data_IF_947693226598
#
_entry.id   IF_947693226598
#
_cell.length_a   1.000
_cell.length_b   1.000
_cell.length_c   1.000
_cell.angle_alpha   90.00
_cell.angle_beta   90.00
_cell.angle_gamma   90.00
#
_symmetry.space_group_name_H-M   'P 1'
#
loop_
_entity.id
_entity.type
_entity.pdbx_description
1 polymer ?
#
# COMPACT_ATOMS: atom_id res chain seq x y z
N UNK A 1 18.39 42.39 -36.20
CA UNK A 1 18.04 42.01 -35.91
C UNK A 1 17.50 41.40 -35.51
N UNK A 2 17.21 41.27 -35.22
CA UNK A 2 16.94 40.62 -34.81
C UNK A 2 16.89 39.78 -34.22
N UNK A 3 16.22 39.29 -34.02
CA UNK A 3 16.00 38.31 -33.14
C UNK A 3 15.46 38.06 -32.75
N UNK A 4 15.04 37.65 -33.01
CA UNK A 4 14.55 37.72 -31.96
C UNK A 4 14.38 36.42 -31.49
N UNK A 5 13.90 35.96 -31.33
CA UNK A 5 13.76 34.92 -30.52
C UNK A 5 12.94 34.98 -29.79
N UNK A 6 13.01 34.30 -29.89
CA UNK A 6 12.78 34.14 -28.92
C UNK A 6 12.16 32.78 -28.94
N UNK A 7 11.71 32.51 -28.64
CA UNK A 7 11.47 32.08 -28.28
C UNK A 7 11.16 31.13 -27.11
N UNK A 8 11.01 30.48 -27.02
CA UNK A 8 10.81 30.24 -26.23
C UNK A 8 10.16 29.54 -25.60
N UNK A 9 10.15 29.36 -25.43
CA UNK A 9 9.61 28.73 -24.93
C UNK A 9 9.06 27.69 -24.22
N UNK A 10 9.04 27.26 -23.97
CA UNK A 10 8.63 26.43 -23.65
C UNK A 10 7.93 26.18 -22.68
N UNK A 11 8.13 25.86 -22.79
CA UNK A 11 6.93 24.67 -22.54
C UNK A 11 6.85 24.14 -21.64
N UNK A 12 6.76 24.12 -21.26
CA UNK A 12 5.74 23.30 -20.77
C UNK A 12 5.63 22.56 -20.12
N UNK A 13 5.73 22.44 -20.03
CA UNK A 13 5.13 21.64 -19.39
C UNK A 13 4.78 20.78 -18.95
N UNK A 14 4.68 20.57 -18.91
CA UNK A 14 4.13 20.00 -18.47
C UNK A 14 3.98 19.09 -17.35
N UNK A 15 3.90 19.05 -17.01
CA UNK A 15 3.62 17.97 -16.83
C UNK A 15 2.76 17.60 -16.05
N UNK A 16 2.55 17.51 -16.33
CA UNK A 16 1.78 16.97 -15.39
C UNK A 16 1.56 16.12 -15.13
N UNK A 17 1.71 15.40 -15.03
CA UNK A 17 1.22 15.14 -14.37
C UNK A 17 0.74 14.51 -13.39
N UNK A 18 0.72 14.39 -13.22
CA UNK A 18 -0.09 13.71 -12.37
C UNK A 18 -0.70 12.87 -12.05
N UNK A 19 -0.71 12.27 -11.46
CA UNK A 19 -0.36 11.52 -10.66
C UNK A 19 -1.15 10.64 -10.36
N UNK A 20 -1.45 10.03 -11.10
CA UNK A 20 -1.50 9.05 -11.28
C UNK A 20 -2.12 8.87 -10.22
N UNK A 21 -1.44 8.26 -9.97
CA UNK A 21 -2.20 7.82 -8.23
C UNK A 21 -3.00 8.27 -7.48
N UNK A 22 -3.04 8.84 -8.24
CA UNK A 22 -3.93 9.31 -7.57
C UNK A 22 -4.72 8.96 -6.39
N UNK A 23 -5.87 8.73 -7.03
CA UNK A 23 -6.37 8.66 -5.90
C UNK A 23 -6.65 7.53 -5.35
N UNK A 24 -6.54 7.21 -4.51
CA UNK A 24 -6.28 5.86 -4.15
C UNK A 24 -7.58 5.66 -4.09
N UNK A 25 -7.97 5.34 -4.44
CA UNK A 25 -9.23 4.63 -4.47
C UNK A 25 -9.37 3.60 -3.51
N UNK A 26 -10.23 3.49 -3.09
CA UNK A 26 -10.75 2.54 -2.64
C UNK A 26 -10.25 1.50 -3.32
N UNK A 27 -9.91 0.34 -2.82
CA UNK A 27 -9.51 -0.88 -3.12
C UNK A 27 -8.35 -1.08 -3.49
N UNK A 28 -7.28 0.18 -2.74
CA UNK A 28 -6.53 -0.04 -3.68
C UNK A 28 -5.39 -1.51 -2.77
N UNK A 29 -5.40 -2.24 -2.02
CA UNK A 29 -4.90 -3.25 -1.32
C UNK A 29 -5.23 -4.60 -2.33
N UNK A 30 -4.06 -5.27 -2.60
CA UNK A 30 -3.91 -6.38 -3.54
C UNK A 30 -3.34 -7.24 -2.27
N UNK A 31 -4.22 -8.49 -2.80
CA UNK A 31 -3.84 -9.96 -2.21
C UNK A 31 -2.69 -10.78 -2.82
N UNK A 32 -2.16 -10.24 -4.05
CA UNK A 32 -0.98 -10.70 -4.75
C UNK A 32 0.02 -11.02 -4.07
N UNK A 33 1.08 -11.98 -3.54
CA UNK A 33 2.01 -12.10 -2.69
C UNK A 33 2.05 -12.04 -1.58
N UNK A 34 0.98 -11.71 -0.70
CA UNK A 34 0.77 -12.14 0.45
C UNK A 34 0.87 -13.02 1.27
N UNK A 35 0.55 -14.09 0.61
CA UNK A 35 1.43 -15.88 1.20
C UNK A 35 2.57 -15.92 1.35
N UNK A 36 3.55 -15.01 1.08
CA UNK A 36 4.90 -15.24 1.28
C UNK A 36 5.55 -14.53 1.98
N UNK A 37 4.18 -13.97 3.12
CA UNK A 37 5.00 -13.58 4.74
C UNK A 37 4.79 -14.44 5.84
N UNK A 38 3.67 -15.38 5.15
CA UNK A 38 3.00 -16.69 6.24
C UNK A 38 4.57 -17.39 7.36
N UNK A 39 4.58 -17.37 8.25
CA UNK A 39 5.52 -17.57 9.15
C UNK A 39 6.55 -16.90 9.43
N UNK A 40 6.42 -15.61 8.69
CA UNK A 40 7.36 -14.78 9.49
C UNK A 40 7.34 -14.06 10.62
N UNK A 41 8.15 -13.62 11.26
CA UNK A 41 8.22 -12.55 12.48
C UNK A 41 7.35 -11.60 12.61
N UNK A 42 6.45 -11.15 13.50
CA UNK A 42 5.53 -10.12 13.20
C UNK A 42 6.63 -8.95 13.92
N UNK A 43 6.90 -7.89 13.17
CA UNK A 43 7.81 -6.70 13.30
C UNK A 43 7.42 -5.65 12.35
N UNK A 44 7.71 -4.67 12.94
CA UNK A 44 7.41 -3.36 12.25
C UNK A 44 8.16 -3.14 10.71
N UNK A 45 9.15 -3.81 10.65
CA UNK A 45 9.41 -3.96 9.26
C UNK A 45 9.01 -4.97 8.69
N UNK A 46 8.32 -5.39 9.05
CA UNK A 46 7.43 -6.87 7.81
C UNK A 46 6.55 -6.12 7.77
N UNK A 47 5.76 -5.64 8.22
CA UNK A 47 4.41 -4.87 8.45
C UNK A 47 4.93 -3.50 7.23
N UNK A 48 5.95 -3.20 7.81
CA UNK A 48 5.92 -1.55 6.52
C UNK A 48 6.07 -2.40 5.20
N UNK A 49 6.97 -3.81 4.93
CA UNK A 49 7.07 -4.39 3.59
C UNK A 49 5.61 -4.86 3.56
N UNK A 50 4.70 -5.43 4.13
CA UNK A 50 3.59 -5.82 3.94
C UNK A 50 2.58 -4.55 3.48
N UNK A 51 2.50 -3.59 3.75
CA UNK A 51 2.11 -2.46 3.19
C UNK A 51 2.25 -2.05 1.86
N UNK A 52 3.53 -2.26 1.75
CA UNK A 52 4.26 -1.48 0.40
C UNK A 52 3.65 -2.78 -0.55
N UNK A 53 3.59 -4.21 -0.44
CA UNK A 53 3.52 -4.83 -1.31
C UNK A 53 2.09 -5.16 -1.34
N UNK A 54 1.33 -4.59 -0.88
CA UNK A 54 -0.02 -4.81 -0.66
C UNK A 54 -0.80 -3.41 -1.45
N UNK A 55 -0.27 -2.60 -1.04
CA UNK A 55 -0.65 -1.13 -1.55
C UNK A 55 -1.91 -0.48 -0.88
N UNK A 56 -2.06 -0.90 0.05
CA UNK A 56 -2.91 -0.66 1.39
C UNK A 56 -2.33 0.48 1.93
N UNK A 57 -3.39 1.44 2.66
CA UNK A 57 -3.11 2.39 3.10
C UNK A 57 -3.09 2.31 4.64
N UNK A 58 -3.66 1.69 5.18
CA UNK A 58 -4.26 0.97 6.47
C UNK A 58 -3.76 -0.63 6.68
N UNK A 59 -2.96 -0.39 7.83
CA UNK A 59 -2.67 -2.09 8.48
C UNK A 59 -3.49 -2.05 9.51
N UNK A 60 -3.91 -3.42 9.67
CA UNK A 60 -4.18 -3.75 10.93
C UNK A 60 -3.32 -5.40 11.79
N UNK A 61 -2.88 -5.15 12.64
CA UNK A 61 -2.41 -6.78 13.25
C UNK A 61 -3.17 -7.30 13.93
N UNK A 62 -3.59 -8.09 13.93
CA UNK A 62 -4.81 -9.30 14.55
C UNK A 62 -3.74 -10.27 15.36
N UNK A 63 -3.18 -9.95 17.10
CA UNK A 63 -2.66 -10.84 17.47
C UNK A 63 -3.89 -12.16 17.89
N UNK A 64 -3.10 -13.60 18.13
CA UNK A 64 -3.71 -14.45 18.25
C UNK A 64 -4.81 -14.34 19.13
N UNK A 65 -5.51 -14.71 18.86
CA UNK A 65 -6.97 -14.61 20.27
C UNK A 65 -7.70 -13.37 19.74
N UNK A 66 -7.85 -12.64 19.09
CA UNK A 66 -8.38 -11.31 19.06
C UNK A 66 -9.57 -11.48 18.47
N UNK A 67 -10.33 -10.84 18.74
CA UNK A 67 -12.24 -10.70 18.08
C UNK A 67 -11.46 -9.37 17.60
N UNK A 68 -12.09 -9.68 16.09
CA UNK A 68 -12.00 -8.12 14.87
C UNK A 68 -13.88 -8.06 14.19
N UNK A 69 -13.36 -6.97 14.25
CA UNK A 69 -15.38 -7.09 13.57
C UNK A 69 -15.25 -7.59 12.33
N UNK A 70 -16.10 -7.35 11.68
CA UNK A 70 -16.68 -7.88 10.13
C UNK A 70 -16.34 -7.31 9.11
N UNK A 71 -16.54 -6.11 9.29
CA UNK A 71 -16.36 -4.44 8.03
C UNK A 71 -15.49 -5.18 7.51
N UNK A 72 -15.53 -5.26 6.07
CA UNK A 72 -14.58 -5.06 5.50
C UNK A 72 -13.72 -3.87 4.43
N UNK A 73 -13.10 -3.69 4.76
CA UNK A 73 -12.24 -2.72 4.13
C UNK A 73 -11.27 -2.79 2.95
N UNK A 74 -11.41 -1.91 1.93
CA UNK A 74 -10.36 -2.11 0.80
C UNK A 74 -9.27 -1.37 0.81
N UNK A 75 -9.03 -0.76 1.59
CA UNK A 75 -7.57 0.12 1.53
C UNK A 75 -6.90 -0.46 2.84
N UNK A 76 -7.16 -1.80 3.30
CA UNK A 76 -6.68 -2.24 4.76
C UNK A 76 -5.62 -3.88 4.19
N UNK A 77 -5.13 -3.86 4.97
CA UNK A 77 -4.41 -5.05 4.74
C UNK A 77 -4.34 -5.37 6.45
N UNK A 78 -4.67 -6.67 6.71
CA UNK A 78 -5.00 -7.27 8.09
C UNK A 78 -4.04 -8.60 8.49
N UNK A 79 -3.28 -8.58 8.94
CA UNK A 79 -1.78 -9.85 9.39
C UNK A 79 -2.25 -10.76 10.47
N UNK A 80 -2.51 -11.26 10.35
CA UNK A 80 -3.34 -12.25 11.57
C UNK A 80 -1.85 -13.10 12.15
N UNK A 81 -1.59 -12.92 13.13
CA UNK A 81 -0.45 -13.38 13.77
C UNK A 81 -1.27 -15.44 14.66
N UNK A 82 -0.17 -15.76 14.91
CA UNK A 82 -0.46 -16.96 15.85
C UNK A 82 -0.14 -17.34 17.05
N UNK A 83 -0.09 -17.94 17.82
CA UNK A 83 0.44 -17.85 19.18
C UNK A 83 1.66 -17.69 19.31
N UNK A 84 2.70 -17.70 18.32
CA UNK A 84 3.84 -17.41 18.81
C UNK A 84 4.42 -16.04 17.96
N UNK A 85 3.35 -15.17 17.98
CA UNK A 85 3.90 -13.86 17.38
C UNK A 85 4.05 -14.42 16.32
N UNK A 86 3.75 -15.34 15.19
CA UNK A 86 4.34 -15.09 13.87
C UNK A 86 3.48 -15.21 12.83
N UNK A 87 3.49 -14.30 12.01
CA UNK A 87 2.04 -14.72 10.57
C UNK A 87 1.56 -15.85 10.33
N UNK A 88 0.66 -15.74 10.69
CA UNK A 88 -0.48 -16.98 9.71
C UNK A 88 -0.82 -16.63 8.81
N UNK A 89 -1.51 -15.81 8.30
CA UNK A 89 -2.05 -15.21 7.08
C UNK A 89 -2.14 -13.20 7.37
N UNK A 90 -1.90 -13.12 5.76
CA UNK A 90 -2.15 -12.09 5.33
C UNK A 90 -3.13 -11.60 4.83
N UNK A 91 -4.12 -11.17 4.70
CA UNK A 91 -5.63 -10.55 3.25
C UNK A 91 -5.80 -9.30 3.82
N UNK A 92 -6.04 -8.41 2.55
CA UNK A 92 -7.25 -7.85 2.28
C UNK A 92 -8.51 -7.35 3.07
N UNK A 93 -8.58 -6.65 3.74
CA UNK A 93 -9.96 -6.57 3.88
C UNK A 93 -9.92 -6.36 5.82
#
# INVERSE_FOLDING_TARGET
MRKLVALAPLLAAACSTVPADGPALAGSCSNDGLSAFAGQDATPDIGAEIMRKSGAHVLRWVPNGSVVTMEYSADRVTIYLDANNKIERVSCG
#
